data_IF_446178448741
#
_entry.id   IF_446178448741
#
_cell.length_a   1.000
_cell.length_b   1.000
_cell.length_c   1.000
_cell.angle_alpha   90.00
_cell.angle_beta   90.00
_cell.angle_gamma   90.00
#
_symmetry.space_group_name_H-M   'P 1'
#
loop_
_entity.id
_entity.type
_entity.pdbx_description
1 polymer ?
#
# COMPACT_ATOMS: atom_id res chain seq x y z
N UNK A 1 26.95 65.13 -44.16
CA UNK A 1 26.57 64.98 -45.03
C UNK A 1 26.90 63.09 -44.47
N UNK A 2 25.83 62.06 -44.51
CA UNK A 2 25.98 60.55 -44.58
C UNK A 2 26.26 60.29 -43.48
N UNK A 3 25.60 59.38 -42.54
CA UNK A 3 24.20 58.55 -43.28
C UNK A 3 24.96 56.52 -42.73
N UNK A 4 24.13 56.34 -41.52
CA UNK A 4 23.74 55.32 -41.34
C UNK A 4 24.64 54.20 -41.07
N UNK A 5 25.29 53.85 -40.18
CA UNK A 5 24.98 52.32 -39.80
C UNK A 5 25.32 51.90 -38.16
N UNK A 6 24.66 51.90 -37.18
CA UNK A 6 24.74 50.95 -36.02
C UNK A 6 23.53 50.86 -35.17
N UNK A 7 21.88 50.59 -36.12
CA UNK A 7 20.67 50.18 -35.41
C UNK A 7 20.54 49.09 -36.37
N UNK A 8 21.31 47.92 -35.30
CA UNK A 8 21.01 46.57 -35.50
C UNK A 8 21.54 45.46 -34.90
N UNK A 9 21.75 45.30 -33.58
CA UNK A 9 21.93 44.53 -32.33
C UNK A 9 20.84 44.32 -31.13
N UNK A 10 19.50 45.04 -31.15
CA UNK A 10 18.63 44.61 -30.35
C UNK A 10 17.60 43.81 -30.36
N UNK A 11 17.37 43.10 -30.87
CA UNK A 11 15.97 41.90 -31.05
C UNK A 11 16.69 40.79 -31.16
N UNK A 12 17.73 39.73 -30.19
CA UNK A 12 17.82 38.64 -30.42
C UNK A 12 17.77 38.08 -28.60
N UNK A 13 16.96 38.65 -27.77
CA UNK A 13 16.89 37.95 -26.56
C UNK A 13 15.33 37.70 -25.71
N UNK A 14 14.72 37.84 -26.69
CA UNK A 14 13.17 37.32 -25.87
C UNK A 14 12.38 35.47 -26.20
N UNK A 15 12.89 34.41 -26.46
CA UNK A 15 12.43 33.06 -25.97
C UNK A 15 12.73 32.54 -24.71
N UNK A 16 12.19 33.21 -23.87
CA UNK A 16 12.73 32.61 -22.30
C UNK A 16 10.91 32.26 -22.14
N UNK A 17 10.10 31.57 -23.01
CA UNK A 17 8.52 30.69 -22.45
C UNK A 17 9.27 30.10 -21.13
N UNK A 18 9.03 30.55 -20.29
CA UNK A 18 9.51 29.96 -18.79
C UNK A 18 7.76 29.20 -18.75
N UNK A 19 7.60 27.80 -19.16
CA UNK A 19 6.59 27.06 -18.87
C UNK A 19 6.59 27.41 -17.90
N UNK A 20 5.98 28.01 -16.93
CA UNK A 20 6.00 27.40 -15.11
C UNK A 20 4.90 26.22 -15.28
N UNK A 21 5.10 25.51 -14.37
CA UNK A 21 4.39 24.21 -14.76
C UNK A 21 3.07 24.79 -14.12
N UNK A 22 2.17 24.17 -14.75
CA UNK A 22 0.67 24.59 -14.38
C UNK A 22 0.25 23.93 -12.53
N UNK A 23 -0.43 24.70 -11.47
CA UNK A 23 -0.48 24.60 -10.52
C UNK A 23 -0.86 22.97 -10.17
N UNK A 24 -1.54 22.62 -11.00
CA UNK A 24 -1.67 21.03 -11.42
C UNK A 24 -0.51 19.92 -11.19
N UNK A 25 0.60 19.99 -11.80
CA UNK A 25 1.77 19.55 -11.72
C UNK A 25 2.86 19.45 -10.50
N UNK A 26 2.33 20.55 -9.79
CA UNK A 26 2.76 20.79 -8.16
C UNK A 26 2.07 20.15 -7.12
N UNK A 27 0.94 19.58 -7.73
CA UNK A 27 0.47 18.50 -6.12
C UNK A 27 0.81 16.88 -6.23
N UNK A 28 1.78 16.97 -5.21
CA UNK A 28 2.33 15.56 -5.12
C UNK A 28 1.23 14.50 -4.55
N UNK A 29 1.53 13.19 -5.15
CA UNK A 29 0.89 12.05 -4.59
C UNK A 29 1.36 11.61 -3.05
N UNK A 30 0.33 11.08 -2.77
CA UNK A 30 0.62 10.81 -0.84
C UNK A 30 -0.25 9.09 -0.97
N UNK A 31 1.09 8.43 -0.18
CA UNK A 31 0.80 7.34 0.04
C UNK A 31 0.33 6.99 1.48
N UNK A 32 -0.93 6.39 1.68
CA UNK A 32 -1.44 6.05 2.92
C UNK A 32 -1.06 4.33 3.20
N UNK A 33 -1.02 4.14 5.01
CA UNK A 33 -0.73 2.47 4.72
C UNK A 33 -2.10 2.45 5.75
N UNK A 34 -1.78 1.04 6.28
CA UNK A 34 -3.36 0.13 6.95
C UNK A 34 -2.63 -0.94 7.06
N UNK A 35 -3.97 -1.25 7.93
CA UNK A 35 -4.47 -3.36 7.74
C UNK A 35 -5.21 -3.56 8.51
N UNK A 36 -5.50 -4.65 9.21
CA UNK A 36 -6.51 -5.31 10.06
C UNK A 36 -6.17 -7.01 10.05
N UNK A 37 -7.13 -7.31 10.94
CA UNK A 37 -7.34 -8.74 11.19
C UNK A 37 -8.67 -8.82 11.27
N UNK A 38 -9.29 -10.03 10.13
CA UNK A 38 -10.67 -10.95 10.10
C UNK A 38 -10.54 -12.04 9.67
N UNK A 39 -10.87 -12.84 11.08
CA UNK A 39 -10.38 -14.27 11.36
C UNK A 39 -9.31 -14.34 11.69
N UNK A 40 -9.06 -15.76 10.93
CA UNK A 40 -7.60 -15.79 10.29
C UNK A 40 -6.69 -14.57 9.47
N UNK A 41 -7.25 -14.17 8.82
CA UNK A 41 -6.85 -13.24 7.86
C UNK A 41 -6.00 -12.25 8.64
N UNK A 42 -4.75 -11.82 8.31
CA UNK A 42 -4.10 -10.55 8.47
C UNK A 42 -3.66 -9.99 7.59
N UNK A 43 -4.44 -8.35 7.23
CA UNK A 43 -4.11 -7.73 5.66
C UNK A 43 -3.20 -6.26 5.97
N UNK A 44 -2.61 -6.33 5.25
CA UNK A 44 -1.52 -5.19 5.09
C UNK A 44 -1.91 -3.96 3.77
N UNK A 45 -2.15 -2.85 3.78
CA UNK A 45 -2.42 -1.91 3.10
C UNK A 45 -1.97 -0.81 2.55
N UNK A 46 -1.42 -0.46 0.93
CA UNK A 46 -1.12 0.79 0.54
C UNK A 46 -2.29 1.69 -0.28
N UNK A 47 -2.11 2.98 -0.40
CA UNK A 47 -2.90 3.65 -0.99
C UNK A 47 -2.55 4.96 -1.45
N UNK A 48 -2.46 4.84 -2.61
CA UNK A 48 -1.73 6.38 -3.41
C UNK A 48 -2.79 6.97 -3.99
N UNK A 49 -2.81 8.35 -3.35
CA UNK A 49 -3.89 9.73 -4.18
C UNK A 49 -3.19 10.47 -4.51
N UNK A 50 -3.78 11.55 -5.38
CA UNK A 50 -3.62 13.10 -5.67
C UNK A 50 -4.64 13.73 -5.45
N UNK A 51 -4.39 14.78 -4.40
CA UNK A 51 -5.88 15.11 -3.82
C UNK A 51 -7.19 14.19 -3.61
N UNK A 52 -8.40 13.99 -4.50
CA UNK A 52 -9.23 13.16 -4.13
C UNK A 52 -9.06 11.96 -5.30
N UNK A 53 -8.18 11.96 -6.21
CA UNK A 53 -8.06 11.12 -7.10
C UNK A 53 -7.22 9.47 -7.05
N UNK A 54 -7.72 8.90 -6.94
CA UNK A 54 -6.93 7.26 -6.63
C UNK A 54 -6.13 7.00 -7.70
N UNK A 55 -4.94 6.91 -7.73
CA UNK A 55 -4.02 6.22 -8.34
C UNK A 55 -3.16 4.78 -8.50
N UNK A 56 -3.14 4.38 -7.11
CA UNK A 56 -2.66 3.10 -7.15
C UNK A 56 -3.25 2.51 -5.86
N UNK A 57 -3.44 1.43 -5.34
CA UNK A 57 -3.77 0.45 -3.98
C UNK A 57 -2.76 -0.62 -4.16
N UNK A 58 -2.29 -1.04 -3.16
CA UNK A 58 -2.35 -2.34 -3.00
C UNK A 58 -2.07 -3.23 -1.68
N UNK A 59 -2.56 -4.65 -1.56
CA UNK A 59 -2.93 -5.53 -0.24
C UNK A 59 -1.83 -6.82 -0.08
N UNK A 60 -1.50 -6.64 0.95
CA UNK A 60 -0.35 -8.09 1.10
C UNK A 60 -1.80 -8.79 2.32
N UNK A 61 -1.98 -10.10 1.96
CA UNK A 61 -2.99 -10.46 2.95
C UNK A 61 -2.63 -12.54 3.26
N UNK A 62 -2.31 -13.04 4.42
CA UNK A 62 -2.04 -13.98 4.72
C UNK A 62 -3.27 -14.80 5.47
N UNK A 63 -3.87 -16.09 5.39
CA UNK A 63 -4.99 -16.74 5.63
C UNK A 63 -4.82 -17.81 6.12
N UNK A 64 -3.64 -17.64 7.23
CA UNK A 64 -2.92 -18.77 7.55
C UNK A 64 -2.75 -20.20 7.04
N UNK A 65 -3.57 -21.49 7.39
CA UNK A 65 -3.57 -22.01 6.28
C UNK A 65 -4.02 -22.43 4.88
N UNK A 66 -4.85 -21.32 4.46
CA UNK A 66 -5.70 -21.22 3.60
C UNK A 66 -4.77 -20.70 2.21
N UNK A 67 -3.53 -19.97 2.44
CA UNK A 67 -2.52 -19.31 1.69
C UNK A 67 -2.33 -17.80 2.12
N UNK A 68 -2.41 -17.02 0.84
CA UNK A 68 -1.74 -15.61 0.96
C UNK A 68 -1.76 -14.99 -0.46
N UNK A 69 -2.25 -13.64 -0.70
CA UNK A 69 -2.39 -12.99 -1.77
C UNK A 69 -1.40 -12.00 -1.58
N UNK A 70 -1.45 -11.08 -2.95
CA UNK A 70 -0.67 -9.91 -2.82
C UNK A 70 -1.43 -9.24 -3.94
N UNK A 71 -1.86 -8.08 -4.09
CA UNK A 71 -2.60 -7.29 -5.06
C UNK A 71 -1.67 -5.74 -5.38
N UNK A 72 -2.13 -5.30 -6.61
CA UNK A 72 -2.03 -3.92 -6.91
C UNK A 72 -3.48 -4.35 -7.99
N UNK A 73 -3.31 -2.99 -7.55
CA UNK A 73 -4.84 -2.11 -8.77
C UNK A 73 -4.62 -0.47 -8.81
N UNK A 74 -4.74 -0.36 -9.97
CA UNK A 74 -4.82 0.93 -10.19
C UNK A 74 -5.97 1.46 -11.25
N UNK A 75 -6.27 3.10 -11.13
CA UNK A 75 -7.30 3.87 -11.63
C UNK A 75 -6.97 4.62 -12.42
N UNK A 76 -7.65 4.78 -13.11
CA UNK A 76 -7.60 6.60 -13.91
C UNK A 76 -9.32 7.17 -13.68
N UNK A 77 -9.19 8.57 -13.74
CA UNK A 77 -10.32 8.73 -12.87
C UNK A 77 -10.98 8.57 -12.73
N UNK A 78 -10.81 7.82 -11.46
CA UNK A 78 -11.76 7.20 -10.24
C UNK A 78 -12.30 6.00 -11.01
N UNK A 79 -12.04 5.44 -11.83
CA UNK A 79 -12.24 4.12 -12.50
C UNK A 79 -10.99 3.28 -12.03
N UNK A 80 -11.80 1.95 -11.63
CA UNK A 80 -10.60 0.51 -11.61
C UNK A 80 -10.34 0.54 -13.00
N UNK A 81 -9.12 0.61 -13.23
CA UNK A 81 -8.61 -0.22 -14.88
C UNK A 81 -7.93 -1.19 -14.98
N UNK A 82 -7.22 -1.77 -13.90
CA UNK A 82 -6.49 -2.96 -13.64
C UNK A 82 -6.16 -3.44 -12.62
N UNK A 83 -6.14 -4.41 -11.75
CA UNK A 83 -6.35 -5.25 -10.82
C UNK A 83 -5.22 -6.39 -11.57
N UNK A 84 -4.10 -6.95 -10.70
CA UNK A 84 -3.37 -8.24 -10.78
C UNK A 84 -3.37 -8.35 -9.13
N UNK A 85 -3.39 -9.87 -8.93
CA UNK A 85 -3.02 -10.44 -7.81
C UNK A 85 -2.50 -12.18 -8.31
N UNK A 86 -1.40 -12.52 -7.26
CA UNK A 86 -0.46 -13.36 -7.24
C UNK A 86 -0.67 -14.02 -5.89
N UNK A 87 -0.42 -14.98 -5.66
CA UNK A 87 0.14 -16.25 -4.53
C UNK A 87 -0.67 -17.48 -4.53
N UNK A 88 -0.54 -17.82 -3.69
CA UNK A 88 -0.76 -19.64 -3.01
C UNK A 88 -2.20 -19.55 -2.52
N UNK A 89 -3.03 -20.57 -2.97
CA UNK A 89 -4.42 -20.72 -2.08
C UNK A 89 -4.88 -22.32 -2.00
N UNK A 90 -5.32 -22.69 -1.23
CA UNK A 90 -5.30 -23.69 -0.65
C UNK A 90 -6.24 -24.60 -2.25
N UNK A 91 -5.90 -25.42 -2.20
CA UNK A 91 -6.69 -26.71 -3.08
C UNK A 91 -7.49 -27.93 -2.45
N UNK A 92 -8.67 -28.24 -2.83
CA UNK A 92 -9.29 -29.61 -1.83
C UNK A 92 -8.02 -30.84 -2.28
N UNK A 93 -7.12 -30.80 -3.04
CA UNK A 93 -6.73 -31.99 -3.47
C UNK A 93 -4.87 -31.75 -3.46
N UNK A 94 -4.40 -31.17 -3.49
CA UNK A 94 -3.32 -30.77 -3.83
C UNK A 94 -2.44 -29.66 -2.80
N UNK A 95 -2.98 -29.22 -1.66
CA UNK A 95 -2.68 -28.58 -0.63
C UNK A 95 -2.43 -27.00 -1.10
N UNK A 96 -1.57 -26.16 -0.63
CA UNK A 96 -1.38 -24.51 -1.13
C UNK A 96 -1.03 -24.61 -2.81
N UNK A 97 -1.61 -24.14 -4.12
CA UNK A 97 -1.19 -24.11 -4.90
C UNK A 97 -1.03 -22.63 -5.35
N UNK A 98 0.16 -22.30 -6.72
CA UNK A 98 0.39 -20.84 -6.91
C UNK A 98 -1.06 -20.23 -8.01
N UNK A 99 -1.71 -19.02 -7.88
CA UNK A 99 -2.70 -18.31 -8.74
C UNK A 99 -2.52 -17.50 -9.16
N UNK A 100 -3.01 -16.96 -9.93
CA UNK A 100 -2.44 -15.32 -10.49
C UNK A 100 -3.85 -14.98 -11.29
N UNK A 101 -4.30 -13.71 -11.07
CA UNK A 101 -5.43 -13.04 -11.61
C UNK A 101 -5.09 -11.62 -11.96
N UNK A 102 -5.24 -11.55 -13.52
CA UNK A 102 -5.46 -10.33 -14.07
C UNK A 102 -6.32 -9.80 -14.85
N UNK A 103 -7.09 -8.52 -14.73
CA UNK A 103 -8.06 -8.32 -15.11
C UNK A 103 -7.88 -6.14 -15.56
N UNK A 104 -8.29 -6.42 -16.60
CA UNK A 104 -8.20 -4.83 -17.34
C UNK A 104 -9.55 -4.28 -17.39
N UNK A 105 -10.27 -3.09 -16.84
CA UNK A 105 -11.58 -2.84 -17.04
C UNK A 105 -11.58 -1.58 -18.08
N UNK A 106 -12.97 -1.68 -18.63
CA UNK A 106 -13.34 -0.04 -19.44
C UNK A 106 -13.53 1.06 -18.46
N UNK A 107 -13.53 2.29 -18.83
CA UNK A 107 -14.56 3.23 -18.33
C UNK A 107 -15.73 3.36 -17.55
N UNK A 108 -16.73 2.48 -18.11
CA UNK A 108 -17.62 1.98 -17.43
C UNK A 108 -17.89 0.68 -16.11
N UNK A 109 -16.27 0.21 -16.48
CA UNK A 109 -16.16 -0.98 -14.73
C UNK A 109 -16.36 -2.07 -15.55
N UNK A 110 -16.80 -2.39 -16.66
CA UNK A 110 -16.91 -3.51 -17.44
C UNK A 110 -15.56 -4.34 -17.97
N UNK A 111 -14.66 -5.47 -17.41
CA UNK A 111 -14.11 -6.15 -17.42
C UNK A 111 -13.67 -6.63 -19.30
N UNK A 112 -13.00 -5.82 -20.11
CA UNK A 112 -12.20 -6.23 -21.14
C UNK A 112 -11.14 -6.99 -21.25
N UNK A 113 -10.40 -7.56 -19.90
CA UNK A 113 -8.91 -8.48 -20.44
C UNK A 113 -9.27 -9.21 -19.37
N UNK A 114 -9.16 -10.37 -18.98
CA UNK A 114 -9.04 -11.67 -18.18
C UNK A 114 -8.15 -12.67 -18.51
N UNK A 115 -7.30 -12.73 -17.33
CA UNK A 115 -6.60 -13.64 -17.23
C UNK A 115 -6.48 -14.86 -16.05
N UNK A 116 -7.06 -15.54 -15.65
CA UNK A 116 -6.93 -16.23 -14.33
C UNK A 116 -5.78 -17.80 -14.63
N UNK A 117 -5.33 -17.93 -13.53
CA UNK A 117 -4.41 -19.44 -14.06
C UNK A 117 -4.35 -19.99 -12.58
N UNK A 118 -4.45 -21.37 -12.70
CA UNK A 118 -4.22 -21.95 -10.91
C UNK A 118 -3.54 -23.40 -11.83
N UNK A 119 -2.36 -23.27 -10.54
CA UNK A 119 -1.70 -24.28 -10.65
C UNK A 119 -0.86 -24.57 -12.35
N UNK A 120 -0.55 -23.38 -12.80
CA UNK A 120 -0.27 -23.50 -14.53
C UNK A 120 -1.45 -23.35 -15.72
N UNK A 121 -2.80 -24.03 -14.99
CA UNK A 121 -3.95 -23.86 -15.91
C UNK A 121 -4.78 -22.88 -16.16
N UNK A 122 -5.48 -22.44 -17.31
CA UNK A 122 -6.17 -21.14 -17.60
C UNK A 122 -7.45 -21.28 -17.28
N UNK A 123 -8.38 -20.69 -16.62
CA UNK A 123 -9.60 -21.01 -16.27
C UNK A 123 -10.14 -19.60 -16.51
N UNK A 124 -11.77 -19.69 -16.90
CA UNK A 124 -12.41 -18.27 -17.08
C UNK A 124 -12.36 -17.69 -15.79
N UNK A 125 -12.84 -16.19 -15.40
CA UNK A 125 -13.14 -15.75 -14.45
C UNK A 125 -14.35 -15.25 -14.38
N UNK A 126 -15.15 -16.07 -13.08
CA UNK A 126 -16.47 -15.89 -12.92
C UNK A 126 -17.51 -14.41 -12.55
N UNK A 127 -18.30 -13.68 -13.06
CA UNK A 127 -18.95 -12.52 -13.10
C UNK A 127 -18.58 -11.67 -11.30
N UNK A 128 -18.81 -12.81 -10.39
CA UNK A 128 -18.21 -12.85 -9.11
C UNK A 128 -17.29 -12.43 -8.29
N UNK A 129 -15.96 -12.91 -9.25
CA UNK A 129 -14.73 -12.84 -9.17
C UNK A 129 -14.27 -11.13 -9.49
N UNK A 130 -15.00 -11.00 -10.99
CA UNK A 130 -14.78 -9.88 -10.92
C UNK A 130 -15.29 -8.38 -10.16
N UNK A 131 -16.30 -8.94 -10.04
CA UNK A 131 -16.80 -7.85 -9.12
C UNK A 131 -16.12 -7.43 -7.41
N UNK A 132 -15.88 -8.72 -7.34
CA UNK A 132 -15.26 -9.20 -5.67
C UNK A 132 -13.81 -8.13 -5.91
N UNK A 133 -12.68 -8.10 -6.93
CA UNK A 133 -12.05 -7.07 -7.13
C UNK A 133 -12.58 -5.59 -6.96
N UNK A 134 -13.31 -5.11 -7.89
CA UNK A 134 -13.86 -3.90 -7.11
C UNK A 134 -14.18 -3.45 -6.19
N UNK A 135 -15.34 -4.45 -5.54
CA UNK A 135 -15.52 -4.10 -4.03
C UNK A 135 -14.47 -3.90 -3.26
N UNK A 136 -13.58 -5.50 -3.28
CA UNK A 136 -11.89 -5.30 -2.25
C UNK A 136 -11.34 -3.86 -2.75
N UNK A 137 -11.37 -3.32 -3.53
CA UNK A 137 -10.34 -2.31 -3.88
C UNK A 137 -11.45 -0.77 -2.99
N UNK A 138 -12.22 -0.75 -3.58
CA UNK A 138 -13.13 -0.02 -2.70
C UNK A 138 -12.86 -0.14 -0.83
N UNK A 139 -12.95 -1.30 -0.89
CA UNK A 139 -13.17 -1.33 0.72
C UNK A 139 -11.99 -1.23 1.40
N UNK A 140 -10.54 -1.26 0.70
CA UNK A 140 -9.45 -0.95 0.60
C UNK A 140 -9.29 0.50 1.16
N UNK A 141 -9.90 1.44 -0.27
CA UNK A 141 -9.25 2.80 -0.34
C UNK A 141 -10.40 3.46 1.69
N UNK A 142 -11.48 2.76 1.08
CA UNK A 142 -12.37 2.96 2.49
C UNK A 142 -11.87 3.37 4.19
N UNK A 143 -11.13 1.78 3.69
CA UNK A 143 -10.23 1.73 5.55
C UNK A 143 -9.26 2.46 5.85
N UNK A 144 -8.41 2.40 4.42
CA UNK A 144 -7.06 3.19 4.36
C UNK A 144 -7.57 4.59 5.04
N UNK A 145 -8.39 5.31 4.15
CA UNK A 145 -8.80 6.47 4.64
C UNK A 145 -9.38 6.96 5.65
N UNK A 146 -10.35 5.72 6.03
CA UNK A 146 -10.92 5.72 7.63
C UNK A 146 -9.55 5.92 8.99
N UNK A 147 -8.93 4.98 8.51
CA UNK A 147 -7.44 5.28 9.54
C UNK A 147 -6.51 6.23 9.59
N UNK A 148 -6.38 6.66 8.27
CA UNK A 148 -5.44 8.06 8.21
C UNK A 148 -6.48 9.41 8.73
N UNK A 149 -7.45 9.53 8.33
CA UNK A 149 -8.69 10.31 9.28
C UNK A 149 -8.71 10.43 10.83
N UNK A 150 -7.98 9.04 11.42
CA UNK A 150 -8.21 9.05 12.67
C UNK A 150 -6.39 9.28 13.08
N UNK A 151 -5.26 9.24 12.04
CA UNK A 151 -4.16 9.79 12.25
C UNK A 151 -3.59 8.16 12.31
N UNK A 152 -4.21 7.10 12.68
CA UNK A 152 -3.64 5.92 12.09
C UNK A 152 -2.93 5.49 11.11
N UNK A 153 -1.70 4.73 11.07
CA UNK A 153 -0.99 3.83 9.85
C UNK A 153 -0.54 2.71 10.97
N UNK A 154 -0.12 1.97 9.61
CA UNK A 154 0.79 0.90 9.96
C UNK A 154 2.08 0.66 9.91
N UNK A 155 2.26 -0.02 11.07
CA UNK A 155 3.85 0.03 11.56
C UNK A 155 4.28 -1.30 11.22
N UNK A 156 5.46 -1.77 11.03
CA UNK A 156 5.94 -2.98 10.54
C UNK A 156 7.39 -3.05 11.02
N UNK A 157 8.25 -3.78 11.78
CA UNK A 157 9.42 -3.91 12.47
C UNK A 157 9.79 -4.82 13.33
N UNK A 158 11.09 -4.16 13.91
CA UNK A 158 11.86 -5.27 14.91
C UNK A 158 12.12 -4.53 16.01
N UNK A 159 11.27 -5.41 17.41
CA UNK A 159 11.59 -4.77 18.77
C UNK A 159 12.56 -5.77 19.32
N UNK A 160 13.20 -5.12 20.16
CA UNK A 160 14.37 -5.61 20.99
C UNK A 160 13.94 -5.85 22.15
N UNK A 161 12.77 -5.27 22.41
CA UNK A 161 12.67 -5.44 24.33
C UNK A 161 12.53 -3.55 24.85
N UNK A 162 13.42 -2.85 23.95
CA UNK A 162 13.64 -1.36 24.53
C UNK A 162 12.80 -0.17 23.23
N UNK A 163 13.73 -0.47 22.11
CA UNK A 163 13.37 -0.05 20.47
C UNK A 163 12.87 -0.74 19.73
N UNK A 164 11.26 0.15 18.84
CA UNK A 164 11.03 0.17 17.61
C UNK A 164 11.89 0.22 16.66
N UNK A 165 12.60 -0.79 15.96
CA UNK A 165 13.25 -0.42 14.91
C UNK A 165 12.21 -0.67 13.09
N UNK A 166 11.32 0.33 12.96
CA UNK A 166 10.48 0.40 11.93
C UNK A 166 11.67 -0.24 10.75
N UNK A 167 10.21 -0.65 9.57
CA UNK A 167 11.20 -1.17 8.44
C UNK A 167 11.53 0.07 7.23
N UNK A 168 10.90 1.23 7.55
CA UNK A 168 11.23 2.39 7.04
C UNK A 168 12.48 3.32 7.61
N UNK A 169 13.04 2.19 8.09
CA UNK A 169 14.54 2.75 8.59
C UNK A 169 14.45 4.07 10.09
N UNK A 170 13.12 4.52 10.60
CA UNK A 170 12.93 4.92 11.63
C UNK A 170 13.14 4.03 13.01
N UNK A 171 13.18 4.74 14.05
CA UNK A 171 13.65 3.86 15.49
C UNK A 171 12.85 4.94 16.06
N UNK A 172 12.09 3.97 17.43
CA UNK A 172 10.92 4.14 17.82
C UNK A 172 11.54 4.14 19.69
N UNK A 173 11.98 5.24 20.53
CA UNK A 173 12.58 4.52 21.79
C UNK A 173 11.27 4.80 22.83
N UNK A 174 10.08 4.75 22.30
CA UNK A 174 8.72 4.08 23.15
C UNK A 174 7.72 4.04 22.59
N UNK A 175 7.35 2.40 22.94
CA UNK A 175 5.84 1.85 22.43
C UNK A 175 4.51 2.03 23.49
N UNK A 176 4.19 2.36 23.43
CA UNK A 176 2.62 2.77 24.32
C UNK A 176 1.53 1.98 23.66
N UNK A 177 0.71 1.32 24.42
CA UNK A 177 -0.14 0.15 23.88
C UNK A 177 -1.74 0.63 24.77
N UNK A 178 -2.61 1.23 24.00
CA UNK A 178 -3.92 1.53 24.76
C UNK A 178 -4.67 0.15 25.07
N UNK A 179 -4.01 -0.98 24.99
CA UNK A 179 -5.53 -2.81 25.22
C UNK A 179 -4.56 -3.06 25.95
N UNK A 180 -4.75 -3.74 27.14
CA UNK A 180 -4.33 -5.17 27.61
C UNK A 180 -4.01 -5.97 26.73
N UNK A 181 -2.69 -6.29 26.37
CA UNK A 181 -1.86 -7.19 25.93
C UNK A 181 -2.31 -8.45 26.75
N UNK A 182 -2.66 -9.69 26.14
CA UNK A 182 -2.67 -11.03 26.40
C UNK A 182 -1.08 -11.40 27.32
N UNK A 183 -0.69 -11.91 28.34
CA UNK A 183 -0.11 -12.46 29.13
C UNK A 183 1.46 -12.98 27.84
N UNK A 184 0.76 -13.90 26.86
CA UNK A 184 2.08 -14.16 26.30
C UNK A 184 2.37 -12.93 25.60
N UNK A 185 1.78 -12.45 25.04
CA UNK A 185 2.09 -10.87 24.11
C UNK A 185 3.46 -9.99 25.08
N UNK A 186 3.05 -10.00 25.94
CA UNK A 186 3.38 -9.06 27.28
C UNK A 186 5.21 -9.93 27.11
N UNK A 187 5.22 -11.11 27.74
CA UNK A 187 6.15 -12.28 28.11
C UNK A 187 7.12 -12.49 26.76
N UNK A 188 6.69 -11.82 25.58
CA UNK A 188 7.41 -12.14 24.39
C UNK A 188 8.14 -11.41 23.99
N UNK A 189 7.11 -9.97 24.34
CA UNK A 189 7.88 -8.20 24.53
C UNK A 189 9.28 -8.20 25.15
N UNK A 190 9.17 -8.46 26.02
CA UNK A 190 9.78 -8.37 27.50
C UNK A 190 10.95 -9.26 27.24
N UNK A 191 11.06 -10.52 26.95
CA UNK A 191 11.76 -11.67 26.77
C UNK A 191 12.60 -11.43 25.83
N UNK A 192 12.78 -11.31 24.26
CA UNK A 192 12.98 -12.01 23.07
C UNK A 192 12.89 -10.76 21.84
N UNK A 193 13.87 -10.87 21.06
CA UNK A 193 13.52 -10.07 19.89
C UNK A 193 12.57 -10.49 19.23
N UNK A 194 11.72 -10.08 18.38
CA UNK A 194 10.28 -10.16 18.31
C UNK A 194 10.30 -9.20 17.03
N UNK A 195 9.90 -9.48 15.36
CA UNK A 195 9.14 -8.49 14.19
C UNK A 195 7.44 -8.66 15.19
N UNK A 196 7.40 -7.74 15.23
CA UNK A 196 5.70 -6.53 15.03
C UNK A 196 5.55 -5.90 14.11
N UNK A 197 3.83 -6.17 13.69
CA UNK A 197 3.21 -5.48 12.98
C UNK A 197 2.18 -4.64 13.50
N UNK A 198 1.44 -3.76 13.59
CA UNK A 198 0.56 -2.99 14.53
C UNK A 198 0.11 -2.17 13.51
N UNK A 199 -1.32 -1.36 13.76
CA UNK A 199 -1.84 0.01 14.02
C UNK A 199 -1.76 0.72 14.93
N UNK A 200 -1.31 2.45 14.52
CA UNK A 200 -0.82 2.87 15.89
C UNK A 200 -0.75 4.49 14.77
N UNK A 201 -0.67 5.31 16.28
CA UNK A 201 -0.39 6.94 15.68
C UNK A 201 0.80 7.05 16.31
N UNK A 202 1.60 8.22 15.84
CA UNK A 202 3.01 9.03 16.13
C UNK A 202 2.43 10.44 17.27
N UNK A 203 2.56 10.09 18.40
CA UNK A 203 2.04 11.19 19.63
C UNK A 203 3.10 12.45 19.24
N UNK A 204 4.24 12.23 19.07
CA UNK A 204 5.29 13.22 19.86
C UNK A 204 6.32 12.91 18.79
N UNK A 205 6.76 13.26 17.46
CA UNK A 205 7.50 13.01 16.68
C UNK A 205 9.02 13.48 17.41
N UNK A 206 9.23 14.47 18.11
CA UNK A 206 10.52 15.14 18.68
C UNK A 206 10.76 13.83 19.51
N UNK A 207 9.76 13.31 20.35
CA UNK A 207 10.30 11.90 21.33
C UNK A 207 10.29 10.65 20.90
N UNK A 208 10.31 10.63 19.81
CA UNK A 208 9.81 9.29 18.90
C UNK A 208 8.96 8.28 19.43
N UNK A 209 7.46 8.83 20.02
CA UNK A 209 6.45 8.06 20.73
C UNK A 209 5.95 7.48 19.93
N UNK A 210 5.39 6.29 19.74
CA UNK A 210 4.52 5.43 19.05
C UNK A 210 3.23 4.85 20.06
N UNK A 211 2.22 5.07 19.69
CA UNK A 211 1.11 4.36 20.42
C UNK A 211 0.60 3.68 19.31
N UNK A 212 0.37 2.31 19.85
CA UNK A 212 -0.28 1.16 19.53
C UNK A 212 -1.47 1.04 19.59
N UNK A 213 -2.36 1.38 18.92
CA UNK A 213 -3.52 0.43 18.35
C UNK A 213 -4.47 -0.79 18.50
N UNK A 214 -3.66 -1.35 17.27
CA UNK A 214 -4.05 -2.92 17.32
C UNK A 214 -3.16 -3.54 17.38
N UNK A 215 -2.59 -4.56 17.49
CA UNK A 215 -1.90 -5.69 17.13
C UNK A 215 -1.82 -6.53 15.76
N UNK A 216 -1.27 -6.39 15.00
CA UNK A 216 -1.33 -7.16 13.64
C UNK A 216 -1.04 -8.43 13.21
N UNK A 217 0.14 -8.34 14.17
CA UNK A 217 1.31 -9.50 13.21
C UNK A 217 2.47 -9.13 14.99
N UNK A 218 2.93 -10.53 15.60
CA UNK A 218 3.45 -10.55 16.48
C UNK A 218 4.83 -11.71 16.56
N UNK A 219 5.66 -12.07 16.10
CA UNK A 219 6.52 -12.99 15.46
C UNK A 219 7.86 -13.46 16.16
N UNK A 220 9.26 -14.27 15.47
CA UNK A 220 10.17 -13.93 15.88
C UNK A 220 10.87 -13.19 14.81
N UNK A 221 11.95 -12.43 15.53
CA UNK A 221 12.90 -11.57 14.54
C UNK A 221 13.06 -12.38 12.80
N UNK A 222 12.87 -13.60 12.62
CA UNK A 222 13.37 -14.02 11.48
C UNK A 222 11.96 -13.60 10.08
N UNK A 223 11.34 -13.10 10.86
CA UNK A 223 10.14 -12.22 10.31
C UNK A 223 10.39 -10.68 9.18
N UNK A 224 10.26 -10.64 8.22
CA UNK A 224 11.13 -9.75 7.16
C UNK A 224 9.72 -8.91 7.06
N UNK A 225 10.14 -7.53 6.95
CA UNK A 225 9.02 -6.57 6.20
C UNK A 225 7.88 -6.66 4.88
N UNK A 226 6.68 -6.44 5.06
CA UNK A 226 6.40 -6.86 3.91
C UNK A 226 6.62 -5.69 3.28
N UNK A 227 7.30 -5.48 1.98
CA UNK A 227 6.90 -4.75 1.07
C UNK A 227 5.96 -4.40 -0.04
N UNK A 228 5.54 -3.33 -0.50
CA UNK A 228 4.55 -2.68 -1.10
C UNK A 228 4.33 -3.53 -2.16
N UNK A 229 3.10 -4.11 -2.94
CA UNK A 229 2.98 -5.11 -4.01
C UNK A 229 2.93 -4.11 -5.15
N UNK A 230 3.70 -4.43 -6.02
CA UNK A 230 4.20 -3.64 -7.73
C UNK A 230 3.92 -5.01 -8.23
N UNK A 231 2.67 -5.12 -8.69
CA UNK A 231 2.09 -6.28 -10.11
C UNK A 231 2.06 -5.76 -11.04
N UNK A 232 1.77 -4.46 -11.08
CA UNK A 232 1.34 -3.79 -12.67
C UNK A 232 2.56 -2.55 -13.19
N UNK A 233 2.98 -3.03 -14.55
CA UNK A 233 4.28 -2.58 -14.79
C UNK A 233 3.66 -0.52 -15.42
N UNK A 234 4.85 0.20 -15.56
CA UNK A 234 4.57 1.50 -15.21
C UNK A 234 4.57 2.07 -17.02
#
# INVERSE_FOLDING_TARGET
MKRILSTLLLSAFLFGCSSSPSDEQRIKSVTLTGGQIQGDATSYYWYTRRLQQSLTASDYVTMGDYGWYKTTYRWEKNVLVEAVREGEMLDNTDGLIPYMMHVRYNGNGEAVYQRYRKDGRIFPLMPNQLAQFQDQSKYLITKVEGLDKEGVALYQGEWDGETFYSCDGQQYDQLEFNQILPNFVVARLSGLDSFISFLGEEKNRDKKVLKMSELLLLTDDSYTCVDRPELIEE
#
